data_IF_134902348949
#
_entry.id   IF_134902348949
#
_cell.length_a   1.000
_cell.length_b   1.000
_cell.length_c   1.000
_cell.angle_alpha   90.00
_cell.angle_beta   90.00
_cell.angle_gamma   90.00
#
_symmetry.space_group_name_H-M   'P 1'
#
loop_
_entity.id
_entity.type
_entity.pdbx_description
1 polymer ?
#
# COMPACT_ATOMS: atom_id res chain seq x y z
N UNK A 1 9.66 21.51 -9.68
CA UNK A 1 8.55 22.09 -8.57
C UNK A 1 8.52 21.13 -7.90
N UNK A 2 7.56 19.80 -8.32
CA UNK A 2 7.23 18.67 -7.86
C UNK A 2 8.69 17.92 -7.18
N UNK A 3 9.76 18.24 -7.86
CA UNK A 3 10.31 17.00 -7.99
C UNK A 3 11.98 18.29 -7.00
N UNK A 4 11.68 19.03 -6.84
CA UNK A 4 12.33 19.93 -6.21
C UNK A 4 12.01 19.92 -4.44
N UNK A 5 10.57 19.89 -4.74
CA UNK A 5 9.89 19.89 -3.20
C UNK A 5 10.16 18.50 -2.89
N UNK A 6 9.78 17.38 -3.28
CA UNK A 6 10.50 15.83 -2.63
C UNK A 6 11.83 15.92 -2.85
N UNK A 7 13.25 16.23 -3.40
CA UNK A 7 13.97 16.18 -2.92
C UNK A 7 14.34 17.23 -1.76
N UNK A 8 13.77 18.27 -1.59
CA UNK A 8 13.52 18.89 -0.14
C UNK A 8 13.24 18.24 1.29
N UNK A 9 12.13 17.76 1.24
CA UNK A 9 11.36 16.28 1.67
C UNK A 9 12.59 15.51 2.21
N UNK A 10 12.90 14.58 1.78
CA UNK A 10 13.94 14.26 2.06
C UNK A 10 15.50 14.47 1.87
N UNK A 11 16.09 15.47 1.55
CA UNK A 11 16.92 15.72 2.32
C UNK A 11 16.52 15.98 4.15
N UNK A 12 15.64 16.85 4.12
CA UNK A 12 15.25 16.99 5.56
C UNK A 12 15.02 16.02 6.50
N UNK A 13 14.61 14.96 5.45
CA UNK A 13 14.30 13.95 6.13
C UNK A 13 15.78 12.88 6.25
N UNK A 14 16.63 12.78 5.79
CA UNK A 14 17.79 12.40 5.98
C UNK A 14 18.42 12.87 7.14
N UNK A 15 18.17 14.23 7.52
CA UNK A 15 19.40 15.29 7.97
C UNK A 15 18.48 14.55 9.27
N UNK A 16 17.34 14.39 9.09
CA UNK A 16 16.10 14.93 10.83
C UNK A 16 16.02 16.61 10.89
N UNK A 17 16.11 16.93 10.04
CA UNK A 17 15.76 18.51 10.31
C UNK A 17 14.15 18.65 10.32
N UNK A 18 13.54 18.24 11.88
CA UNK A 18 11.92 18.40 11.38
C UNK A 18 11.85 20.29 11.09
N UNK A 19 12.57 21.01 11.37
CA UNK A 19 12.36 22.57 11.13
C UNK A 19 12.02 22.61 9.46
N UNK A 20 13.11 21.85 8.87
CA UNK A 20 13.03 21.73 7.51
C UNK A 20 11.66 21.11 6.91
N UNK A 21 11.66 20.09 7.41
CA UNK A 21 10.37 19.01 7.37
C UNK A 21 9.16 19.80 7.17
N UNK A 22 9.02 20.59 8.74
CA UNK A 22 7.79 21.33 8.57
C UNK A 22 7.56 22.48 7.97
N UNK A 23 8.61 23.35 6.91
CA UNK A 23 8.24 23.98 6.05
C UNK A 23 8.03 23.51 4.73
N UNK A 24 7.71 22.21 4.54
CA UNK A 24 7.35 21.44 3.29
C UNK A 24 6.43 20.73 3.23
N UNK A 25 5.90 20.45 4.52
CA UNK A 25 4.69 19.64 4.60
C UNK A 25 3.55 20.30 4.98
N UNK A 26 2.45 19.79 4.60
CA UNK A 26 1.02 20.55 4.48
C UNK A 26 0.60 20.66 6.18
N UNK A 27 0.13 22.16 6.35
CA UNK A 27 -0.14 22.14 8.00
C UNK A 27 -1.37 21.36 8.47
N UNK A 28 -2.25 20.85 7.17
CA UNK A 28 -3.41 19.30 8.05
C UNK A 28 -2.64 18.07 7.65
N UNK A 29 -1.56 18.17 7.28
CA UNK A 29 -1.00 16.75 6.99
C UNK A 29 -0.95 15.79 8.37
N UNK A 30 -1.38 14.85 7.85
CA UNK A 30 -0.92 13.93 9.20
C UNK A 30 0.49 13.47 9.87
N UNK A 31 1.40 14.18 8.82
CA UNK A 31 3.07 14.00 8.84
C UNK A 31 2.97 15.05 10.12
N UNK A 32 2.94 16.28 9.86
CA UNK A 32 2.75 17.06 10.91
C UNK A 32 2.70 16.86 12.07
N UNK A 33 1.52 16.23 12.55
CA UNK A 33 1.47 15.69 13.77
C UNK A 33 2.51 14.76 14.45
N UNK A 34 2.93 13.76 13.76
CA UNK A 34 4.13 13.19 13.63
C UNK A 34 5.38 13.98 13.93
N UNK A 35 5.24 14.87 13.54
CA UNK A 35 6.91 16.22 13.36
C UNK A 35 6.83 16.95 14.95
N UNK A 36 5.08 16.84 14.89
CA UNK A 36 5.35 17.89 16.26
C UNK A 36 5.44 16.96 17.62
N UNK A 37 5.09 15.88 17.61
CA UNK A 37 5.36 15.11 18.44
C UNK A 37 6.57 14.27 18.97
N UNK A 38 7.99 14.83 17.84
CA UNK A 38 9.26 14.44 17.48
C UNK A 38 9.25 13.08 16.81
N UNK A 39 8.26 12.69 16.27
CA UNK A 39 8.47 11.62 15.28
C UNK A 39 8.04 11.21 13.89
N UNK A 40 9.13 10.87 13.06
CA UNK A 40 9.19 10.99 11.49
C UNK A 40 8.53 9.83 10.83
N UNK A 41 7.04 9.83 10.90
CA UNK A 41 6.06 8.79 10.70
C UNK A 41 6.59 7.67 9.17
N UNK A 42 7.01 8.49 8.82
CA UNK A 42 7.00 8.15 7.21
C UNK A 42 8.35 8.37 6.96
N UNK A 43 9.33 7.38 6.80
CA UNK A 43 10.96 7.62 5.89
C UNK A 43 10.58 6.80 5.03
N UNK A 44 10.46 7.59 3.65
CA UNK A 44 10.71 6.72 2.22
C UNK A 44 12.55 6.21 2.57
N UNK A 45 12.64 5.09 2.55
CA UNK A 45 13.83 4.43 2.21
C UNK A 45 14.77 4.87 1.59
N UNK A 46 15.15 5.99 0.67
CA UNK A 46 15.35 6.65 0.05
C UNK A 46 15.59 8.07 0.51
N UNK A 47 17.15 8.79 0.27
CA UNK A 47 17.34 9.72 0.55
C UNK A 47 17.45 10.79 -0.37
N UNK A 48 17.14 10.17 -1.71
CA UNK A 48 17.05 11.07 -3.11
C UNK A 48 16.23 10.10 -3.90
N UNK A 49 15.78 11.33 -4.85
CA UNK A 49 14.86 10.60 -6.57
C UNK A 49 15.64 10.77 -7.62
N UNK A 50 15.61 9.91 -8.42
CA UNK A 50 16.42 10.18 -9.44
C UNK A 50 15.32 11.28 -10.87
N UNK A 51 13.99 10.84 -10.71
CA UNK A 51 13.05 11.41 -11.44
C UNK A 51 11.43 11.69 -10.66
N UNK A 52 10.84 12.68 -11.55
CA UNK A 52 9.18 12.67 -11.42
C UNK A 52 8.48 12.51 -12.37
N UNK A 53 6.69 12.05 -12.18
CA UNK A 53 6.43 12.14 -13.32
C UNK A 53 5.05 12.76 -12.44
N UNK A 54 4.18 13.33 -13.15
CA UNK A 54 2.92 13.80 -12.69
C UNK A 54 1.78 12.64 -13.20
N UNK A 55 0.70 12.10 -12.00
CA UNK A 55 0.40 10.80 -12.42
C UNK A 55 -1.26 11.19 -12.44
N UNK A 56 -1.34 12.27 -11.72
CA UNK A 56 -2.94 12.91 -11.49
C UNK A 56 -2.78 14.78 -11.06
N UNK A 57 -2.98 15.00 -12.09
CA UNK A 57 -3.02 16.84 -11.99
C UNK A 57 -3.65 17.71 -11.07
N UNK A 58 -5.29 16.50 -10.93
CA UNK A 58 -6.59 17.60 -10.43
C UNK A 58 -6.90 16.52 -9.46
N UNK A 59 -5.91 15.93 -8.37
CA UNK A 59 -6.22 14.21 -7.70
C UNK A 59 -8.06 15.17 -6.79
N UNK A 60 -8.39 13.55 -6.97
CA UNK A 60 -9.45 13.93 -6.15
C UNK A 60 -9.28 13.23 -4.89
N UNK A 61 -10.46 13.31 -3.76
CA UNK A 61 -10.06 12.14 -2.94
C UNK A 61 -10.54 10.97 -2.98
N UNK A 62 -11.33 10.29 -4.31
CA UNK A 62 -11.03 9.00 -4.71
C UNK A 62 -9.40 8.80 -5.30
N UNK A 63 -9.12 9.31 -5.84
CA UNK A 63 -7.40 8.95 -5.94
C UNK A 63 -6.55 8.87 -5.15
N UNK A 64 -6.75 9.49 -4.03
CA UNK A 64 -5.83 9.84 -2.64
C UNK A 64 -6.38 8.35 -1.77
N UNK A 65 -7.39 8.13 -1.82
CA UNK A 65 -8.01 7.25 -1.30
C UNK A 65 -7.79 5.60 -1.88
N UNK A 66 -7.19 5.93 -3.29
CA UNK A 66 -6.90 4.38 -3.95
C UNK A 66 -5.55 3.88 -3.11
N UNK A 67 -5.07 4.78 -2.88
CA UNK A 67 -3.38 4.71 -2.25
C UNK A 67 -3.24 3.66 -1.58
N UNK A 68 -2.45 2.72 -1.04
CA UNK A 68 -2.24 1.91 -0.17
C UNK A 68 -2.30 2.51 1.30
N UNK A 69 -2.90 2.17 1.98
CA UNK A 69 -3.39 2.50 3.17
C UNK A 69 -3.81 4.02 3.65
N UNK A 70 -4.31 3.71 2.55
CA UNK A 70 -5.11 5.76 2.32
C UNK A 70 -6.19 5.78 3.52
N UNK A 71 -7.04 4.67 2.88
CA UNK A 71 -8.43 4.85 3.62
C UNK A 71 -8.55 4.23 4.93
N UNK A 72 -7.27 3.72 5.43
CA UNK A 72 -6.89 3.77 7.15
C UNK A 72 -6.77 4.51 7.53
N UNK A 73 -6.28 5.38 6.87
CA UNK A 73 -5.90 6.97 7.65
C UNK A 73 -7.03 8.31 7.63
N UNK A 74 -7.44 8.10 6.03
CA UNK A 74 -7.88 9.47 6.04
C UNK A 74 -9.83 8.85 5.71
N UNK A 75 -10.64 9.38 6.23
CA UNK A 75 -12.45 9.46 5.62
C UNK A 75 -12.44 10.38 4.64
N UNK A 76 -13.08 10.19 3.58
CA UNK A 76 -13.56 10.55 2.30
C UNK A 76 -14.05 11.86 2.43
N UNK A 77 -14.87 12.72 3.32
CA UNK A 77 -15.64 13.34 3.52
C UNK A 77 -14.57 14.69 3.81
N UNK A 78 -13.27 14.03 5.06
CA UNK A 78 -11.94 14.97 5.34
C UNK A 78 -11.42 15.20 4.08
N UNK A 79 -10.71 14.65 3.24
CA UNK A 79 -10.22 14.79 1.75
C UNK A 79 -10.98 15.59 0.98
N UNK A 80 -12.69 15.16 0.58
CA UNK A 80 -13.13 16.18 -0.11
C UNK A 80 -13.66 17.85 0.80
N UNK A 81 -13.61 17.81 1.65
CA UNK A 81 -13.45 19.45 2.98
C UNK A 81 -12.44 20.02 2.30
N UNK A 82 -10.76 19.09 2.47
CA UNK A 82 -9.83 20.10 1.89
C UNK A 82 -9.94 20.52 0.89
N UNK A 83 -10.09 19.63 -0.30
CA UNK A 83 -9.78 19.90 -1.37
C UNK A 83 -10.74 20.89 -2.38
N UNK A 84 -11.92 20.79 -1.42
CA UNK A 84 -13.33 22.27 -1.78
C UNK A 84 -11.85 23.29 -2.25
N UNK A 85 -11.14 23.81 -0.92
CA UNK A 85 -10.34 25.27 -0.84
C UNK A 85 -9.28 25.19 -1.71
N UNK A 86 -8.87 23.82 -1.57
CA UNK A 86 -7.09 23.29 -2.13
C UNK A 86 -6.73 22.29 -3.45
N UNK A 87 -5.81 22.73 -4.42
CA UNK A 87 -5.67 21.92 -5.17
C UNK A 87 -4.79 21.17 -4.81
N UNK A 88 -5.20 19.53 -5.46
CA UNK A 88 -4.22 18.29 -5.03
C UNK A 88 -3.86 17.76 -6.61
N UNK A 89 -2.87 17.29 -6.15
CA UNK A 89 -2.07 16.42 -7.35
C UNK A 89 -1.09 15.14 -6.66
N UNK A 90 -1.11 14.06 -7.42
CA UNK A 90 -0.06 12.68 -7.61
C UNK A 90 1.02 12.62 -8.46
N UNK A 91 1.90 12.32 -7.38
CA UNK A 91 3.50 12.48 -8.20
C UNK A 91 3.98 11.12 -7.86
N UNK A 92 4.57 10.46 -8.56
CA UNK A 92 5.13 9.26 -8.36
C UNK A 92 6.40 9.91 -8.73
N UNK A 93 7.62 9.39 -7.87
CA UNK A 93 9.07 9.72 -7.78
C UNK A 93 10.12 8.50 -8.13
N UNK A 94 10.95 8.12 -8.68
CA UNK A 94 11.54 7.48 -9.11
C UNK A 94 12.87 7.55 -7.65
N UNK A 95 12.72 6.32 -6.68
CA UNK A 95 13.89 6.15 -5.40
C UNK A 95 14.45 5.09 -5.87
N UNK A 96 15.02 4.85 -7.71
CA UNK A 96 15.80 3.72 -7.15
C UNK A 96 15.54 2.42 -6.94
N UNK A 97 16.82 1.38 -6.82
CA UNK A 97 16.55 -0.06 -6.46
C UNK A 97 16.07 0.37 -4.70
N UNK A 98 15.08 0.91 -4.39
CA UNK A 98 14.98 1.24 -2.63
C UNK A 98 14.11 0.41 -2.59
N UNK A 99 13.79 -1.06 -1.57
CA UNK A 99 12.97 -2.06 -1.39
C UNK A 99 11.74 -1.36 -0.88
N UNK A 100 11.40 -0.17 -1.25
CA UNK A 100 10.00 0.35 -0.67
C UNK A 100 9.11 1.08 -1.18
N UNK A 101 8.09 0.78 -1.31
CA UNK A 101 6.91 0.96 -2.73
C UNK A 101 6.42 2.22 -2.32
N UNK A 102 6.34 3.19 -1.24
CA UNK A 102 6.37 4.21 -1.29
C UNK A 102 6.72 4.86 -2.06
N UNK A 103 6.19 4.92 -3.57
CA UNK A 103 6.55 5.69 -4.69
C UNK A 103 6.16 7.01 -4.69
N UNK A 104 4.54 7.14 -4.27
CA UNK A 104 3.82 7.84 -4.67
C UNK A 104 3.23 9.22 -3.46
N UNK A 105 3.58 10.71 -4.26
CA UNK A 105 3.69 11.80 -3.41
C UNK A 105 1.89 12.24 -3.27
N UNK A 106 1.52 12.87 -2.61
CA UNK A 106 0.16 13.74 -2.61
C UNK A 106 0.81 15.02 -2.56
N UNK A 107 0.61 15.80 -3.22
CA UNK A 107 0.56 17.22 -3.22
C UNK A 107 -0.55 17.69 -2.85
N UNK A 108 -0.67 19.08 -1.95
CA UNK A 108 -1.98 19.73 -1.85
C UNK A 108 -0.97 21.27 -1.57
N UNK A 109 -2.03 22.30 -2.40
CA UNK A 109 -1.68 23.75 -1.90
C UNK A 109 -1.81 24.21 -0.99
N UNK A 110 -0.86 24.74 -0.07
CA UNK A 110 -1.41 25.21 1.37
C UNK A 110 -1.22 26.68 1.20
N UNK A 111 -1.66 27.53 1.24
CA UNK A 111 -1.56 29.14 0.88
C UNK A 111 -0.92 29.05 -0.11
N UNK A 112 -1.60 28.95 -1.75
CA UNK A 112 -1.48 28.73 -2.56
C UNK A 112 -0.01 28.47 -3.48
N UNK A 113 0.70 28.08 -2.06
CA UNK A 113 2.03 27.18 -2.14
C UNK A 113 2.02 25.55 -2.26
N UNK A 114 2.37 24.58 -2.97
CA UNK A 114 2.76 23.11 -3.07
C UNK A 114 3.31 22.64 -1.73
N UNK A 115 2.83 21.64 -0.90
CA UNK A 115 3.43 20.97 0.29
C UNK A 115 3.08 19.45 0.02
N UNK A 116 4.08 19.02 0.57
CA UNK A 116 3.89 17.31 0.80
C UNK A 116 2.90 17.25 1.63
N UNK A 117 1.54 16.75 1.47
CA UNK A 117 0.27 16.38 2.52
C UNK A 117 0.47 14.45 2.83
N UNK A 118 0.48 13.75 2.00
CA UNK A 118 1.04 12.00 2.03
C UNK A 118 1.91 12.26 1.52
N UNK A 119 2.45 10.39 1.52
CA UNK A 119 3.32 9.56 0.55
C UNK A 119 2.59 8.33 0.87
N UNK A 120 2.21 7.46 0.20
CA UNK A 120 1.27 6.17 -0.24
C UNK A 120 2.19 5.62 -1.30
N UNK A 121 2.19 4.15 -1.45
CA UNK A 121 2.11 3.31 -2.17
C UNK A 121 1.56 3.18 -3.28
N UNK A 122 1.36 2.92 -4.61
CA UNK A 122 0.38 2.99 -5.10
C UNK A 122 0.63 1.86 -5.97
N UNK A 123 -0.89 1.04 -5.86
CA UNK A 123 -1.11 -0.65 -6.21
C UNK A 123 -0.90 0.23 -7.89
N UNK A 124 -0.39 -0.31 -9.15
CA UNK A 124 0.01 -0.81 -9.96
C UNK A 124 -0.87 -1.44 -10.51
N UNK A 125 -1.76 -1.20 -11.07
CA UNK A 125 -2.53 -2.30 -11.57
C UNK A 125 -2.11 -2.59 -12.93
N UNK A 126 -1.31 -3.56 -13.32
CA UNK A 126 -1.09 -3.13 -14.67
C UNK A 126 -1.96 -3.43 -16.01
N UNK A 127 -1.71 -2.98 -16.97
CA UNK A 127 -2.71 -3.44 -18.67
C UNK A 127 -3.19 -4.53 -18.60
N UNK A 128 -2.26 -5.28 -18.49
CA UNK A 128 -2.33 -7.01 -18.56
C UNK A 128 -1.80 -7.21 -16.52
N UNK A 129 -2.55 -7.53 -16.07
CA UNK A 129 -2.86 -8.16 -14.69
C UNK A 129 -1.94 -9.33 -14.71
N UNK A 130 -1.71 -9.86 -15.66
CA UNK A 130 -0.77 -11.26 -15.48
C UNK A 130 0.63 -10.62 -15.55
N UNK A 131 1.10 -9.64 -15.97
CA UNK A 131 2.53 -8.95 -15.74
C UNK A 131 2.79 -8.94 -14.65
N UNK A 132 1.53 -8.55 -13.51
CA UNK A 132 2.12 -8.49 -12.04
C UNK A 132 2.09 -10.21 -10.77
N UNK A 133 1.75 -11.15 -12.36
CA UNK A 133 2.17 -12.65 -11.24
C UNK A 133 2.97 -13.27 -11.43
N UNK A 134 3.52 -13.75 -10.68
CA UNK A 134 4.66 -14.56 -9.83
C UNK A 134 4.01 -16.08 -10.67
N UNK A 135 5.51 -16.98 -10.44
CA UNK A 135 4.77 -18.29 -10.75
C UNK A 135 3.89 -19.07 -9.50
N UNK A 136 2.64 -19.95 -9.94
CA UNK A 136 2.03 -20.31 -9.42
C UNK A 136 3.17 -21.24 -7.91
N UNK A 137 2.00 -21.66 -6.93
CA UNK A 137 2.52 -22.05 -5.62
C UNK A 137 1.81 -23.30 -5.10
N UNK A 138 1.92 -24.64 -5.40
CA UNK A 138 0.74 -25.09 -4.90
C UNK A 138 1.36 -25.64 -3.54
N UNK A 139 0.43 -25.56 -2.67
CA UNK A 139 0.24 -26.26 -1.18
C UNK A 139 -0.04 -27.71 -1.38
N UNK A 140 0.77 -28.21 -2.12
CA UNK A 140 0.46 -29.58 -2.44
C UNK A 140 0.28 -30.27 -1.23
N UNK A 141 0.43 -30.33 -0.08
CA UNK A 141 0.27 -30.91 1.38
C UNK A 141 -1.27 -30.35 1.83
N UNK A 142 -1.95 -29.23 1.52
CA UNK A 142 -2.96 -28.69 2.24
C UNK A 142 -2.09 -28.18 3.71
N UNK A 143 -0.85 -28.06 3.85
CA UNK A 143 -0.23 -27.57 5.18
C UNK A 143 -0.68 -26.33 6.15
N UNK A 144 -0.86 -25.57 4.86
CA UNK A 144 -1.53 -24.06 5.06
C UNK A 144 -2.88 -24.15 4.60
N UNK A 145 -3.19 -23.90 3.35
CA UNK A 145 -4.30 -23.52 2.75
C UNK A 145 -4.89 -24.64 2.21
N UNK A 146 -6.09 -24.70 2.76
CA UNK A 146 -7.13 -26.31 2.33
C UNK A 146 -7.90 -25.59 0.77
N UNK A 147 -8.73 -24.65 1.17
CA UNK A 147 -9.56 -24.37 0.00
C UNK A 147 -9.98 -22.73 -0.25
N UNK A 148 -9.58 -22.35 -1.62
CA UNK A 148 -9.96 -20.74 -2.45
C UNK A 148 -10.63 -21.40 -2.97
N UNK A 149 -12.37 -20.52 -2.88
CA UNK A 149 -13.67 -20.54 -3.03
C UNK A 149 -13.77 -19.31 -4.11
N UNK A 150 -13.90 -19.40 -5.08
CA UNK A 150 -14.22 -17.91 -5.83
C UNK A 150 -15.82 -17.58 -5.88
N UNK A 151 -15.93 -16.42 -5.49
CA UNK A 151 -17.76 -15.93 -5.42
C UNK A 151 -17.99 -15.56 -6.21
N UNK A 152 -19.32 -15.32 -6.85
CA UNK A 152 -20.03 -14.46 -7.88
C UNK A 152 -18.85 -13.79 -8.58
N UNK A 153 -18.93 -13.62 -10.30
CA UNK A 153 -18.09 -12.70 -11.04
C UNK A 153 -18.44 -11.25 -10.47
N UNK A 154 -19.48 -11.01 -10.15
CA UNK A 154 -19.46 -9.70 -10.02
C UNK A 154 -19.42 -9.49 -8.36
N UNK A 155 -18.96 -10.18 -7.70
CA UNK A 155 -18.61 -10.24 -6.31
C UNK A 155 -17.23 -9.76 -6.04
N UNK A 156 -16.43 -9.96 -7.31
CA UNK A 156 -15.27 -10.17 -7.45
C UNK A 156 -14.31 -10.93 -5.68
N UNK A 157 -14.40 -11.53 -5.34
CA UNK A 157 -14.36 -12.23 -4.00
C UNK A 157 -13.84 -13.59 -4.04
N UNK A 158 -12.67 -13.87 -3.35
CA UNK A 158 -12.33 -15.19 -2.84
C UNK A 158 -12.45 -15.67 -1.07
N UNK A 159 -12.70 -16.67 -1.11
CA UNK A 159 -12.85 -17.01 0.49
C UNK A 159 -11.76 -18.33 0.38
N UNK A 160 -10.64 -17.77 1.03
CA UNK A 160 -9.24 -18.64 1.29
C UNK A 160 -9.71 -19.37 2.71
N UNK A 161 -9.66 -20.82 2.56
CA UNK A 161 -9.88 -21.44 3.87
C UNK A 161 -8.78 -22.09 4.37
N UNK A 162 -8.08 -21.98 5.60
CA UNK A 162 -6.59 -22.50 6.09
C UNK A 162 -6.83 -23.91 7.04
N UNK A 163 -6.40 -24.67 6.79
CA UNK A 163 -6.36 -26.34 7.15
C UNK A 163 -6.36 -26.50 8.29
N UNK A 164 -7.67 -27.43 9.04
CA UNK A 164 -7.37 -27.19 10.38
C UNK A 164 -6.83 -28.22 10.85
N UNK A 165 -5.42 -28.91 10.28
CA UNK A 165 -4.03 -29.90 10.61
C UNK A 165 -3.14 -29.05 9.79
N UNK A 166 -2.51 -28.02 10.46
CA UNK A 166 -1.06 -27.59 9.61
C UNK A 166 -0.04 -28.47 9.78
N UNK A 167 0.37 -28.29 8.83
CA UNK A 167 1.94 -29.37 8.35
C UNK A 167 3.15 -28.44 9.09
N UNK A 168 3.24 -26.84 8.92
CA UNK A 168 4.14 -26.62 9.03
C UNK A 168 3.94 -25.61 10.89
N UNK A 169 4.95 -25.49 11.37
CA UNK A 169 4.99 -24.33 12.30
C UNK A 169 5.01 -22.75 12.03
N UNK A 170 4.00 -21.88 12.53
CA UNK A 170 3.98 -20.93 12.05
C UNK A 170 2.92 -19.86 12.90
N UNK A 171 4.05 -18.49 13.33
CA UNK A 171 3.30 -17.50 14.28
C UNK A 171 2.34 -16.74 13.94
N UNK A 172 2.15 -16.58 12.43
CA UNK A 172 1.06 -15.83 11.52
C UNK A 172 1.40 -16.11 9.95
N UNK A 173 -0.38 -16.29 9.46
CA UNK A 173 -0.61 -16.80 8.05
C UNK A 173 -0.98 -15.15 7.65
N UNK A 174 -0.44 -14.83 6.43
CA UNK A 174 -1.20 -13.75 5.90
C UNK A 174 -1.67 -14.12 4.33
N UNK A 175 -2.61 -13.55 4.20
CA UNK A 175 -3.80 -14.21 2.27
C UNK A 175 -3.52 -12.94 2.50
N UNK A 176 -3.27 -12.03 0.92
CA UNK A 176 -3.25 -11.32 0.15
C UNK A 176 -3.42 -10.93 -1.39
N UNK A 177 -4.03 -10.03 -1.89
CA UNK A 177 -4.42 -10.43 -3.28
C UNK A 177 -3.33 -8.84 -3.81
N UNK A 178 -2.61 -8.97 -4.89
CA UNK A 178 -1.16 -8.55 -5.17
C UNK A 178 -2.00 -7.16 -5.86
N UNK A 179 -2.84 -7.31 -6.31
CA UNK A 179 -3.73 -6.10 -7.25
C UNK A 179 -4.61 -5.39 -6.84
N UNK A 180 -5.74 -6.04 -5.77
CA UNK A 180 -6.69 -5.51 -5.33
C UNK A 180 -6.01 -4.93 -3.75
N UNK A 181 -4.90 -5.52 -3.27
CA UNK A 181 -4.49 -5.20 -2.00
C UNK A 181 -4.99 -5.40 -1.12
N UNK A 182 -5.93 -6.51 -0.90
CA UNK A 182 -6.84 -6.36 0.28
C UNK A 182 -5.94 -7.95 0.75
N UNK A 183 -5.85 -7.87 2.20
CA UNK A 183 -4.65 -8.79 3.19
C UNK A 183 -6.03 -8.91 3.88
N UNK A 184 -5.69 -10.67 4.90
CA UNK A 184 -6.56 -10.55 6.04
C UNK A 184 -5.31 -11.72 6.79
N UNK A 185 -4.46 -11.12 7.81
CA UNK A 185 -3.94 -11.57 9.06
C UNK A 185 -4.12 -12.39 9.89
N UNK A 186 -3.85 -13.59 10.11
CA UNK A 186 -4.43 -14.64 11.25
C UNK A 186 -3.16 -15.15 12.41
N UNK A 187 -3.08 -14.22 13.29
CA UNK A 187 -2.06 -14.46 14.53
C UNK A 187 -2.45 -15.43 15.22
N UNK A 188 -1.79 -16.72 15.36
CA UNK A 188 -1.90 -17.56 16.39
C UNK A 188 -2.50 -18.66 16.11
N UNK A 189 -3.58 -19.07 16.66
CA UNK A 189 -4.63 -20.37 16.21
C UNK A 189 -4.94 -20.02 14.81
N UNK A 190 -4.61 -20.30 14.11
CA UNK A 190 -5.13 -20.04 12.49
C UNK A 190 -5.29 -20.94 12.01
N UNK A 191 -5.32 -22.16 12.64
CA UNK A 191 -6.06 -23.45 11.55
C UNK A 191 -7.49 -23.40 11.45
N UNK A 192 -8.15 -24.01 10.82
CA UNK A 192 -9.63 -23.65 10.77
C UNK A 192 -9.84 -22.73 9.90
N UNK A 193 -9.28 -21.63 10.21
CA UNK A 193 -9.76 -20.19 9.87
C UNK A 193 -9.99 -19.90 8.74
N UNK A 194 -10.73 -18.95 7.93
CA UNK A 194 -10.81 -18.23 6.76
C UNK A 194 -10.93 -16.58 7.06
N UNK A 195 -10.98 -16.43 5.53
CA UNK A 195 -11.21 -14.91 5.16
C UNK A 195 -11.95 -14.77 3.80
N UNK A 196 -12.62 -13.99 3.69
CA UNK A 196 -12.79 -13.05 2.47
C UNK A 196 -11.93 -12.36 1.70
N UNK A 197 -11.01 -12.65 0.29
CA UNK A 197 -10.20 -11.76 -0.12
C UNK A 197 -10.72 -10.81 -1.24
N UNK A 198 -10.92 -9.54 -1.25
CA UNK A 198 -11.16 -8.52 -2.41
C UNK A 198 -10.30 -9.03 -3.49
N UNK A 199 -10.75 -9.26 -4.82
CA UNK A 199 -10.01 -9.23 -6.09
C UNK A 199 -9.97 -8.43 -7.14
N UNK A 200 -9.15 -7.92 -7.76
CA UNK A 200 -9.28 -7.50 -9.06
C UNK A 200 -10.25 -7.81 -9.95
N UNK A 201 -10.78 -7.12 -10.72
CA UNK A 201 -12.13 -7.31 -11.52
C UNK A 201 -11.78 -8.06 -13.07
N UNK A 202 -10.15 -7.05 -13.25
CA UNK A 202 -9.73 -7.91 -14.99
C UNK A 202 -8.86 -9.27 -14.22
N UNK A 203 -8.39 -9.19 -13.58
CA UNK A 203 -7.69 -10.94 -12.53
C UNK A 203 -6.49 -10.19 -11.44
N UNK A 204 -6.02 -11.14 -10.86
CA UNK A 204 -5.71 -10.65 -9.46
C UNK A 204 -4.77 -12.01 -9.10
N UNK A 205 -3.64 -12.16 -8.31
CA UNK A 205 -3.07 -13.59 -7.67
C UNK A 205 -3.40 -12.94 -6.36
N UNK A 206 -3.67 -14.61 -5.68
CA UNK A 206 -3.77 -15.01 -4.29
C UNK A 206 -2.28 -15.04 -3.78
N UNK A 207 -1.72 -14.61 -2.98
CA UNK A 207 -0.36 -14.80 -1.99
C UNK A 207 -0.72 -15.24 -0.45
N UNK A 208 -0.22 -16.73 -0.60
CA UNK A 208 -0.51 -17.24 1.32
C UNK A 208 0.87 -16.78 2.13
N UNK A 209 1.36 -16.18 3.05
CA UNK A 209 2.61 -15.96 3.58
C UNK A 209 2.88 -16.70 4.92
N UNK A 210 3.30 -17.69 5.34
CA UNK A 210 3.77 -18.24 6.87
C UNK A 210 4.88 -17.57 7.28
N UNK A 211 4.78 -16.88 8.28
CA UNK A 211 5.54 -16.38 9.25
C UNK A 211 6.19 -16.53 10.49
N UNK A 212 7.31 -17.19 10.92
CA UNK A 212 7.78 -17.70 12.03
C UNK A 212 8.94 -17.03 12.36
N UNK A 213 9.09 -16.27 14.02
CA UNK A 213 10.28 -15.88 14.42
C UNK A 213 10.49 -14.91 13.41
N UNK A 214 9.79 -14.24 12.68
CA UNK A 214 10.51 -13.19 11.40
C UNK A 214 11.39 -13.63 10.16
N UNK A 215 10.78 -15.08 10.29
CA UNK A 215 10.87 -15.48 8.76
C UNK A 215 10.01 -15.53 7.97
N UNK A 216 9.79 -15.15 6.56
CA UNK A 216 8.49 -15.51 5.98
C UNK A 216 8.57 -16.14 4.71
N UNK A 217 7.94 -16.85 4.37
CA UNK A 217 7.85 -17.89 3.53
C UNK A 217 6.51 -17.67 2.94
N UNK A 218 6.49 -17.79 1.41
CA UNK A 218 5.57 -17.94 0.64
C UNK A 218 5.21 -19.44 0.27
N UNK A 219 4.11 -19.95 0.74
CA UNK A 219 3.37 -21.18 0.81
C UNK A 219 2.65 -22.15 -0.10
N UNK A 220 1.45 -20.27 -0.53
CA UNK A 220 0.61 -20.88 -1.65
C UNK A 220 0.68 -19.53 -2.58
N UNK A 221 0.31 -19.87 -3.79
CA UNK A 221 0.09 -18.71 -5.11
C UNK A 221 -0.64 -19.68 -5.79
N UNK A 222 -1.84 -18.60 -5.82
CA UNK A 222 -2.90 -19.15 -7.20
C UNK A 222 -3.77 -17.74 -8.13
N UNK A 223 -3.41 -17.47 -9.50
CA UNK A 223 -4.14 -16.75 -10.04
C UNK A 223 -5.24 -16.66 -10.15
N UNK A 224 -6.33 -15.73 -10.26
CA UNK A 224 -7.91 -15.77 -10.28
C UNK A 224 -7.37 -14.54 -11.68
N UNK A 225 -8.19 -15.66 -12.64
CA UNK A 225 -8.53 -15.48 -14.32
C UNK A 225 -10.18 -15.44 -14.16
N UNK A 226 -10.85 -14.24 -14.48
CA UNK A 226 -12.46 -14.04 -14.20
C UNK A 226 -12.91 -15.15 -15.72
#
# INVERSE_FOLDING_TARGET
MASDLIGTYLTAASEQNIDGLSSVVHSESPIREGLDSGEIMLQPGASSHSGTDIVVEDATAEDVLSLEYAALQFERSTLEGLFDDEDAMLVSADMGDSSVELDTWVLVTDQDEWRVFWIGARQETPDDPTDAFDEPIEDSEQQVVSDITYGEPSEHTAKVTLTDSPGIEADTIVVESTIAGHDATFEGSWSGSWANIKLHPEGDQIVVTAIDDGSEVVVHREHYEP
#
